data_IF_589207542243
#
_entry.id   IF_589207542243
#
_cell.length_a   1.000
_cell.length_b   1.000
_cell.length_c   1.000
_cell.angle_alpha   90.00
_cell.angle_beta   90.00
_cell.angle_gamma   90.00
#
_symmetry.space_group_name_H-M   'P 1'
#
loop_
_entity.id
_entity.type
_entity.pdbx_description
1 polymer ?
#
# COMPACT_ATOMS: atom_id res chain seq x y z
N UNK A 1 -23.40 5.46 21.93
CA UNK A 1 -22.13 6.89 22.32
C UNK A 1 -21.04 6.99 21.04
N UNK A 2 -21.09 6.03 20.12
CA UNK A 2 -20.14 5.98 19.41
C UNK A 2 -20.46 6.84 17.56
N UNK A 3 -21.82 7.21 18.02
CA UNK A 3 -22.06 8.19 17.23
C UNK A 3 -21.56 9.94 17.49
N UNK A 4 -21.39 9.98 19.05
CA UNK A 4 -20.87 11.32 20.10
C UNK A 4 -19.41 10.72 19.30
N UNK A 5 -18.69 9.80 19.25
CA UNK A 5 -16.92 10.31 18.89
C UNK A 5 -16.79 10.18 17.40
N UNK A 6 -17.67 9.80 16.74
CA UNK A 6 -17.86 10.20 15.37
C UNK A 6 -17.65 11.45 14.98
N UNK A 7 -18.70 12.19 15.22
CA UNK A 7 -19.05 13.57 15.47
C UNK A 7 -18.03 14.52 16.12
N UNK A 8 -17.79 14.26 17.57
CA UNK A 8 -16.08 14.95 18.04
C UNK A 8 -15.15 14.18 17.18
N UNK A 9 -14.50 13.72 16.20
CA UNK A 9 -13.58 13.31 15.12
C UNK A 9 -13.89 14.07 14.27
N UNK A 10 -15.49 13.99 13.46
CA UNK A 10 -15.51 15.20 12.57
C UNK A 10 -15.33 16.82 12.98
N UNK A 11 -15.62 17.02 14.22
CA UNK A 11 -15.36 18.50 14.98
C UNK A 11 -13.80 18.55 14.93
N UNK A 12 -13.01 17.67 15.69
CA UNK A 12 -11.64 17.87 15.68
C UNK A 12 -10.85 17.99 13.98
N UNK A 13 -11.69 17.45 13.38
CA UNK A 13 -10.88 17.33 12.27
C UNK A 13 -11.44 19.13 11.13
N UNK A 14 -12.86 19.18 11.39
CA UNK A 14 -12.94 21.04 11.43
C UNK A 14 -12.35 22.10 11.64
N UNK A 15 -11.86 22.15 13.09
CA UNK A 15 -10.81 22.39 13.79
C UNK A 15 -9.46 22.77 13.34
N UNK A 16 -9.10 21.39 12.91
CA UNK A 16 -7.81 21.59 12.51
C UNK A 16 -8.15 22.13 11.30
N UNK A 17 -8.51 22.28 10.03
CA UNK A 17 -9.11 22.80 9.17
C UNK A 17 -9.08 24.08 9.33
N UNK A 18 -9.72 24.50 9.88
CA UNK A 18 -9.99 25.67 10.56
C UNK A 18 -8.85 26.86 10.96
N UNK A 19 -7.79 25.80 11.86
CA UNK A 19 -6.52 26.46 12.21
C UNK A 19 -5.39 26.62 11.20
N UNK A 20 -5.20 25.19 10.44
CA UNK A 20 -4.41 25.51 9.06
C UNK A 20 -4.53 26.45 8.21
N UNK A 21 -6.06 26.77 8.04
CA UNK A 21 -6.68 27.87 6.78
C UNK A 21 -6.22 28.91 7.75
N UNK A 22 -6.31 29.17 9.39
CA UNK A 22 -5.93 30.53 10.08
C UNK A 22 -4.76 30.69 9.43
N UNK A 23 -3.68 29.87 9.85
CA UNK A 23 -2.52 29.90 9.82
C UNK A 23 -1.78 30.26 8.56
N UNK A 24 -2.69 29.77 7.31
CA UNK A 24 -2.19 30.11 5.90
C UNK A 24 -2.97 31.63 5.60
N UNK A 25 -3.81 31.84 6.52
CA UNK A 25 -4.10 33.22 5.76
C UNK A 25 -2.99 33.93 6.95
N UNK A 26 -2.33 33.59 7.87
CA UNK A 26 -1.88 34.95 8.49
C UNK A 26 -0.09 34.43 7.90
N UNK A 27 0.16 33.36 7.33
CA UNK A 27 1.54 33.44 6.53
C UNK A 27 1.39 34.15 5.17
N UNK A 28 0.22 34.12 4.73
CA UNK A 28 -0.32 35.02 3.63
C UNK A 28 -0.32 36.45 3.67
N UNK A 29 -0.36 37.14 4.70
CA UNK A 29 -0.59 38.37 4.96
C UNK A 29 1.01 38.86 5.45
N UNK A 30 1.55 38.00 6.12
CA UNK A 30 2.98 38.49 6.77
C UNK A 30 3.86 37.82 5.78
N UNK A 31 3.93 37.69 5.06
CA UNK A 31 4.47 37.23 3.92
C UNK A 31 5.08 38.16 2.51
N UNK A 32 4.35 39.41 3.12
CA UNK A 32 4.54 40.53 1.89
C UNK A 32 5.75 41.52 2.50
N UNK A 33 6.54 40.32 2.56
CA UNK A 33 8.64 40.82 2.57
C UNK A 33 9.26 40.84 1.54
N UNK A 34 9.12 41.11 0.18
CA UNK A 34 10.11 41.72 -0.61
C UNK A 34 10.76 42.81 0.08
N UNK A 35 11.89 42.44 0.60
CA UNK A 35 13.28 43.21 1.04
C UNK A 35 14.40 43.03 1.30
N UNK A 36 15.65 42.76 0.36
CA UNK A 36 17.40 42.64 1.05
C UNK A 36 17.67 42.11 2.22
N UNK A 37 18.47 40.59 1.47
CA UNK A 37 19.28 40.21 2.51
C UNK A 37 20.74 41.12 2.95
N UNK A 38 20.09 41.69 3.68
CA UNK A 38 21.48 42.73 4.45
C UNK A 38 22.30 41.64 4.64
N UNK A 39 24.30 41.11 4.10
CA UNK A 39 24.85 40.55 4.63
C UNK A 39 25.05 41.39 6.41
N UNK A 40 25.11 40.92 7.22
CA UNK A 40 26.12 41.73 8.35
C UNK A 40 26.81 40.47 9.32
N UNK A 41 28.35 40.64 8.53
CA UNK A 41 29.17 40.29 8.96
C UNK A 41 29.17 41.20 10.41
N UNK A 42 28.75 41.31 11.26
CA UNK A 42 29.52 41.66 12.75
C UNK A 42 30.08 40.86 13.39
N UNK A 43 32.33 41.44 13.35
CA UNK A 43 33.17 41.02 14.14
C UNK A 43 32.50 41.16 15.63
N UNK A 44 32.49 40.14 16.30
CA UNK A 44 32.92 39.95 17.95
C UNK A 44 34.33 40.15 17.95
N UNK A 45 34.82 41.44 19.26
CA UNK A 45 35.64 41.68 19.54
C UNK A 45 36.61 40.56 20.33
N UNK A 46 36.34 39.39 20.12
CA UNK A 46 36.52 37.75 20.86
C UNK A 46 36.35 36.64 19.73
N UNK A 47 37.16 36.23 18.96
CA UNK A 47 37.94 35.24 18.28
C UNK A 47 36.78 34.17 17.95
N UNK A 48 35.49 34.40 18.15
CA UNK A 48 34.67 33.21 17.29
C UNK A 48 33.38 33.80 16.44
N UNK A 49 33.28 33.21 15.16
CA UNK A 49 32.51 33.19 14.19
C UNK A 49 31.32 33.13 15.21
N UNK A 50 30.00 33.62 15.86
CA UNK A 50 29.12 33.55 15.87
C UNK A 50 27.98 33.30 14.41
N UNK A 51 27.94 32.82 13.82
CA UNK A 51 26.81 32.48 12.31
C UNK A 51 25.73 32.39 12.78
N UNK A 52 25.10 33.82 13.25
CA UNK A 52 23.31 33.72 13.51
C UNK A 52 22.89 33.79 12.02
N UNK A 53 22.51 31.68 12.04
CA UNK A 53 22.02 31.64 10.55
C UNK A 53 20.48 30.47 11.28
N UNK A 54 19.14 30.87 10.50
CA UNK A 54 18.05 30.53 11.14
C UNK A 54 18.19 29.10 11.01
N UNK A 55 17.19 28.46 11.34
CA UNK A 55 17.01 26.84 10.78
C UNK A 55 16.16 27.08 9.17
N UNK A 56 15.66 27.89 8.83
CA UNK A 56 14.78 27.80 7.28
C UNK A 56 16.19 28.10 6.28
N UNK A 57 17.22 29.00 7.44
CA UNK A 57 18.35 28.93 5.88
C UNK A 57 18.96 28.55 5.20
N UNK A 58 19.53 27.45 7.17
CA UNK A 58 19.77 25.99 7.19
C UNK A 58 19.22 24.95 6.00
N UNK A 59 17.93 25.12 6.24
CA UNK A 59 17.26 23.80 5.37
C UNK A 59 17.20 23.92 4.10
N UNK A 60 17.30 25.07 3.51
CA UNK A 60 17.58 25.50 1.89
C UNK A 60 18.90 25.69 1.49
N UNK A 61 19.75 25.88 2.19
CA UNK A 61 21.34 24.88 2.22
C UNK A 61 21.52 23.44 2.05
N UNK A 62 21.33 22.68 2.93
CA UNK A 62 21.18 21.31 3.35
C UNK A 62 20.50 20.89 2.02
N UNK A 63 19.28 21.45 1.57
CA UNK A 63 18.32 20.82 0.44
C UNK A 63 18.75 20.90 -0.83
N UNK A 64 19.60 22.17 -0.95
CA UNK A 64 20.84 22.23 -2.42
C UNK A 64 21.75 21.43 -2.17
N UNK A 65 22.75 21.42 -1.13
CA UNK A 65 23.78 20.38 -1.29
C UNK A 65 23.35 19.20 -1.63
N UNK A 66 22.05 18.50 -0.80
CA UNK A 66 21.87 17.11 -0.89
C UNK A 66 21.23 17.01 -2.35
N UNK A 67 20.55 17.76 -3.11
CA UNK A 67 20.42 17.83 -4.50
C UNK A 67 21.49 17.05 -5.14
N UNK A 68 22.76 17.22 -4.97
CA UNK A 68 23.76 16.56 -5.91
C UNK A 68 23.99 15.08 -5.65
N UNK A 69 23.93 14.60 -4.21
CA UNK A 69 24.19 13.35 -3.64
C UNK A 69 23.05 12.13 -3.72
N UNK A 70 21.81 12.42 -4.04
CA UNK A 70 20.49 11.65 -3.49
C UNK A 70 19.10 11.87 -4.92
N UNK A 71 18.72 11.28 -4.82
CA UNK A 71 17.71 11.29 -5.66
C UNK A 71 16.41 12.15 -5.39
N UNK A 72 15.92 13.08 -6.71
CA UNK A 72 15.32 14.21 -5.91
C UNK A 72 13.96 13.76 -5.05
N UNK A 73 13.34 12.56 -5.40
CA UNK A 73 12.40 11.95 -4.14
C UNK A 73 12.53 12.19 -2.57
N UNK A 74 14.15 11.66 -2.60
CA UNK A 74 14.47 11.70 -0.92
C UNK A 74 14.94 12.67 -0.19
N UNK A 75 15.37 13.75 -1.45
CA UNK A 75 15.32 15.14 -0.89
C UNK A 75 13.97 16.04 -0.73
N UNK A 76 12.86 15.87 -1.50
CA UNK A 76 11.73 16.20 -0.89
C UNK A 76 11.25 16.05 0.43
N UNK A 77 11.27 14.55 0.94
CA UNK A 77 11.18 14.02 1.83
C UNK A 77 11.67 14.70 3.07
N UNK A 78 12.93 14.44 2.80
CA UNK A 78 13.98 15.11 4.07
C UNK A 78 13.66 17.06 4.20
N UNK A 79 13.45 17.85 3.15
CA UNK A 79 12.81 19.32 3.31
C UNK A 79 11.43 18.86 3.17
N UNK A 80 10.43 18.35 3.65
CA UNK A 80 9.12 18.61 4.04
C UNK A 80 9.35 17.85 5.55
N UNK A 81 10.30 17.34 6.11
CA UNK A 81 10.66 16.92 7.68
C UNK A 81 11.13 17.65 8.16
N UNK A 82 12.16 18.41 8.06
CA UNK A 82 13.06 19.46 8.38
C UNK A 82 11.85 21.04 8.40
N UNK A 83 11.33 21.13 7.28
CA UNK A 83 10.31 22.18 7.74
C UNK A 83 9.15 21.96 8.55
N UNK A 84 8.88 20.97 8.82
CA UNK A 84 7.86 20.65 10.15
C UNK A 84 8.20 20.53 11.56
N UNK A 85 9.56 20.38 11.59
CA UNK A 85 10.80 20.07 12.50
C UNK A 85 11.05 22.01 12.77
N UNK A 86 11.26 22.23 11.82
CA UNK A 86 11.97 24.24 11.89
C UNK A 86 10.17 24.99 12.54
N UNK A 87 8.98 24.85 12.07
CA UNK A 87 7.75 24.95 11.99
C UNK A 87 7.67 24.81 13.58
N UNK A 88 7.82 23.59 14.27
CA UNK A 88 7.28 23.48 15.67
C UNK A 88 8.57 23.53 16.71
N UNK A 89 9.72 24.42 16.25
CA UNK A 89 10.77 25.23 17.35
C UNK A 89 10.33 26.58 16.73
N UNK A 90 9.61 27.25 15.76
CA UNK A 90 8.87 28.70 15.33
C UNK A 90 10.92 29.12 15.02
N UNK A 91 11.51 28.49 14.17
CA UNK A 91 12.22 28.87 13.32
C UNK A 91 13.48 29.45 14.10
N UNK A 92 14.23 29.01 15.29
CA UNK A 92 15.16 29.45 15.42
C UNK A 92 16.64 29.39 14.79
N UNK A 93 17.59 29.91 15.54
CA UNK A 93 19.29 29.48 14.81
C UNK A 93 19.53 28.19 15.15
N UNK A 94 19.96 27.45 14.14
CA UNK A 94 20.69 26.58 14.39
C UNK A 94 21.00 25.92 15.70
N UNK A 95 22.09 26.78 16.24
CA UNK A 95 22.88 26.20 16.85
C UNK A 95 22.11 26.75 18.23
N UNK A 96 21.02 26.85 18.59
CA UNK A 96 20.28 27.18 19.28
C UNK A 96 19.32 25.92 19.76
N UNK A 97 19.31 25.26 19.05
CA UNK A 97 18.42 23.81 18.92
C UNK A 97 19.27 22.71 19.72
N UNK A 98 18.37 22.32 20.77
CA UNK A 98 19.15 21.36 21.68
C UNK A 98 18.51 19.88 21.21
N UNK A 99 19.04 18.94 22.11
CA UNK A 99 18.67 17.57 21.82
C UNK A 99 17.10 17.45 22.87
N UNK A 100 16.97 18.44 23.62
CA UNK A 100 15.43 18.51 24.52
C UNK A 100 14.27 18.88 23.12
N UNK A 101 14.59 19.82 22.71
CA UNK A 101 14.15 20.39 21.05
C UNK A 101 13.76 19.17 20.50
N UNK A 102 14.30 18.43 19.99
CA UNK A 102 14.06 17.31 19.46
C UNK A 102 13.29 16.22 19.76
N UNK A 103 13.58 15.84 21.25
CA UNK A 103 13.10 14.43 21.86
C UNK A 103 11.09 15.81 22.21
N UNK A 104 11.14 16.51 22.60
CA UNK A 104 10.05 17.35 22.48
C UNK A 104 9.06 17.15 21.23
N UNK A 105 9.53 17.49 20.18
CA UNK A 105 9.28 17.25 18.86
C UNK A 105 8.97 15.60 18.79
N UNK A 106 9.90 15.05 18.87
CA UNK A 106 9.26 13.39 18.93
C UNK A 106 8.29 12.87 19.26
N UNK A 107 8.30 13.38 20.80
CA UNK A 107 7.20 13.34 21.73
C UNK A 107 6.04 13.68 21.17
N UNK A 108 5.79 15.07 21.08
CA UNK A 108 4.69 15.21 20.73
C UNK A 108 4.10 14.99 19.03
N UNK A 109 5.09 14.26 18.37
CA UNK A 109 4.17 13.22 17.31
C UNK A 109 3.75 12.03 17.59
N UNK A 110 4.31 11.82 18.61
CA UNK A 110 3.89 10.01 19.23
C UNK A 110 2.55 10.54 19.94
N UNK A 111 2.15 11.62 20.67
CA UNK A 111 0.98 11.86 21.11
C UNK A 111 -0.21 12.43 20.47
N UNK A 112 0.44 12.95 18.58
CA UNK A 112 -0.34 13.05 17.90
C UNK A 112 -0.63 11.57 16.74
N UNK A 113 -0.19 10.18 17.74
CA UNK A 113 -0.40 8.78 16.92
C UNK A 113 0.18 8.73 16.09
N UNK A 114 1.14 9.67 15.82
CA UNK A 114 1.89 9.09 14.51
C UNK A 114 2.65 7.71 14.93
N UNK A 115 2.16 6.47 14.20
CA UNK A 115 3.07 5.40 13.61
C UNK A 115 4.51 5.70 13.72
N UNK A 116 5.11 4.81 15.03
CA UNK A 116 6.38 4.78 14.91
C UNK A 116 7.35 4.28 13.98
N UNK A 117 6.91 3.78 12.61
CA UNK A 117 7.70 3.33 11.77
C UNK A 117 7.92 4.39 10.96
N UNK A 118 7.38 5.60 10.92
CA UNK A 118 7.55 6.92 9.94
C UNK A 118 8.63 7.91 10.79
N UNK A 119 8.70 7.28 11.93
CA UNK A 119 9.51 8.66 12.63
C UNK A 119 10.83 8.12 12.01
N UNK A 120 11.40 6.82 12.07
CA UNK A 120 12.85 5.89 11.09
C UNK A 120 13.40 6.93 9.91
N UNK A 121 12.10 7.40 9.32
CA UNK A 121 12.88 8.59 8.35
C UNK A 121 12.57 9.84 8.67
N UNK A 122 12.17 10.33 9.88
CA UNK A 122 12.46 11.79 10.21
C UNK A 122 13.26 11.89 11.08
N UNK A 123 13.71 10.87 11.93
CA UNK A 123 14.89 10.91 13.04
C UNK A 123 16.31 11.04 11.51
N UNK A 124 16.18 10.34 10.85
CA UNK A 124 17.38 10.07 9.90
C UNK A 124 17.17 11.27 9.12
N UNK A 125 16.56 12.08 8.53
CA UNK A 125 16.84 13.01 7.77
C UNK A 125 17.19 14.43 9.21
N UNK A 126 16.58 14.28 10.36
CA UNK A 126 17.36 15.18 11.54
C UNK A 126 18.95 14.82 11.60
N UNK A 127 19.06 13.75 11.56
CA UNK A 127 20.44 12.68 11.64
C UNK A 127 21.29 13.86 10.98
N UNK A 128 21.00 13.35 9.22
CA UNK A 128 21.83 14.23 8.26
C UNK A 128 22.18 15.41 8.14
N UNK A 129 20.90 16.07 8.04
CA UNK A 129 20.92 17.77 8.53
C UNK A 129 21.84 18.11 9.85
N UNK A 130 21.74 17.22 10.67
CA UNK A 130 22.85 17.42 11.94
C UNK A 130 24.51 17.89 11.62
N UNK A 131 24.51 16.40 11.29
CA UNK A 131 25.62 15.60 10.33
C UNK A 131 26.47 16.52 9.40
N UNK A 132 25.69 17.30 8.50
CA UNK A 132 25.94 18.04 7.62
C UNK A 132 26.27 19.56 8.19
N UNK A 133 25.73 20.08 9.21
CA UNK A 133 26.39 20.92 9.98
C UNK A 133 27.42 20.83 10.78
N UNK A 134 27.73 20.14 11.37
CA UNK A 134 28.46 19.78 12.74
C UNK A 134 30.00 19.31 11.63
N UNK A 135 29.77 18.70 10.06
CA UNK A 135 30.92 18.73 9.12
C UNK A 135 31.27 20.10 8.78
N UNK A 136 30.65 20.69 9.01
CA UNK A 136 30.62 22.71 8.23
C UNK A 136 31.82 23.46 9.87
N UNK A 137 31.68 22.36 10.48
CA UNK A 137 32.13 23.13 12.12
C UNK A 137 31.14 23.99 13.05
N UNK A 138 29.97 24.16 12.68
CA UNK A 138 28.93 24.18 13.49
C UNK A 138 28.48 24.03 14.68
N UNK A 139 28.14 24.70 15.82
CA UNK A 139 28.08 24.06 16.95
C UNK A 139 26.79 23.34 17.18
N UNK A 140 26.16 22.63 16.54
CA UNK A 140 25.09 21.93 16.73
C UNK A 140 24.98 21.12 17.53
N UNK A 141 23.82 19.89 17.67
CA UNK A 141 23.69 19.03 18.32
C UNK A 141 24.23 17.93 17.80
N UNK A 142 25.31 16.68 18.48
CA UNK A 142 25.31 15.68 17.97
C UNK A 142 24.73 14.75 17.65
N UNK A 143 24.66 14.62 16.56
CA UNK A 143 23.43 14.01 15.35
C UNK A 143 23.51 12.13 16.30
N UNK A 144 24.30 11.86 16.96
CA UNK A 144 24.26 10.08 17.23
C UNK A 144 23.24 10.30 18.10
N UNK A 145 23.06 11.38 19.11
CA UNK A 145 22.50 11.36 19.95
C UNK A 145 20.86 11.23 19.61
N UNK A 146 20.50 11.30 18.88
CA UNK A 146 18.84 12.12 18.10
C UNK A 146 18.63 9.89 17.85
N UNK A 147 17.56 9.49 18.81
CA UNK A 147 17.38 8.03 18.62
C UNK A 147 16.43 7.84 17.37
N UNK A 148 16.84 6.44 16.74
CA UNK A 148 16.24 5.86 15.68
C UNK A 148 15.74 4.85 16.56
N UNK A 149 14.04 4.79 16.67
CA UNK A 149 13.58 3.87 17.22
C UNK A 149 13.40 2.42 16.04
N UNK A 150 13.29 1.40 16.81
CA UNK A 150 13.61 0.41 16.24
C UNK A 150 12.31 0.27 15.03
N UNK A 151 12.72 -1.01 13.85
CA UNK A 151 11.36 -0.72 13.04
C UNK A 151 10.71 -1.91 13.27
N UNK A 152 9.63 -1.50 13.89
CA UNK A 152 8.22 -2.77 14.26
C UNK A 152 8.69 -3.81 12.68
N UNK A 153 8.29 -4.94 12.95
CA UNK A 153 8.18 -5.58 11.71
C UNK A 153 6.25 -5.85 11.48
N UNK A 154 6.18 -5.06 10.79
CA UNK A 154 3.93 -5.20 10.88
C UNK A 154 4.09 -6.50 9.93
N UNK A 155 3.21 -7.15 9.90
CA UNK A 155 2.35 -7.83 9.12
C UNK A 155 1.74 -7.23 7.51
N UNK A 156 1.75 -7.82 6.46
CA UNK A 156 2.57 -6.98 5.21
C UNK A 156 0.04 -7.07 4.86
N UNK A 157 -0.57 -5.81 3.98
CA UNK A 157 -1.30 -5.93 4.26
C UNK A 157 -1.78 -6.44 2.89
N UNK A 158 -1.87 -8.00 2.70
CA UNK A 158 -2.36 -9.07 1.63
C UNK A 158 -4.02 -8.54 1.18
N UNK A 159 -3.98 -8.75 -0.02
CA UNK A 159 -5.42 -8.02 -0.58
C UNK A 159 -5.66 -10.10 -0.80
N UNK A 160 -7.40 -10.60 -0.68
CA UNK A 160 -7.80 -11.50 -0.76
C UNK A 160 -8.84 -11.42 -1.97
N UNK A 161 -8.85 -12.45 -2.77
CA UNK A 161 -9.49 -12.70 -3.84
C UNK A 161 -10.93 -11.74 -4.01
N UNK A 162 -11.99 -12.35 -2.50
CA UNK A 162 -13.09 -11.26 -2.25
C UNK A 162 -12.71 -10.22 -2.21
N UNK A 163 -11.63 -9.59 -1.54
CA UNK A 163 -11.58 -8.01 -1.23
C UNK A 163 -11.40 -6.98 -2.88
N UNK A 164 -10.74 -8.29 -3.50
CA UNK A 164 -10.20 -7.72 -5.01
C UNK A 164 -11.99 -7.79 -5.77
N UNK A 165 -12.77 -8.36 -5.72
CA UNK A 165 -14.47 -8.89 -6.24
C UNK A 165 -15.42 -7.50 -5.65
N UNK A 166 -14.92 -7.43 -4.39
CA UNK A 166 -15.58 -5.98 -3.54
C UNK A 166 -14.96 -4.73 -4.03
N UNK A 167 -13.92 -4.55 -4.55
CA UNK A 167 -13.12 -3.39 -4.80
C UNK A 167 -13.43 -3.36 -6.66
N UNK A 168 -13.92 -4.06 -7.32
CA UNK A 168 -14.18 -3.93 -8.70
C UNK A 168 -15.44 -3.73 -8.82
N UNK A 169 -16.80 -4.31 -7.44
CA UNK A 169 -17.95 -4.15 -7.49
C UNK A 169 -18.37 -2.82 -7.45
N UNK A 170 -17.55 -2.00 -6.74
CA UNK A 170 -17.73 -0.56 -6.54
C UNK A 170 -17.85 0.65 -7.69
N UNK A 171 -17.16 -0.01 -8.66
CA UNK A 171 -16.64 0.81 -9.75
C UNK A 171 -17.66 0.64 -11.01
N UNK A 172 -18.12 1.63 -11.41
CA UNK A 172 -18.97 1.34 -12.64
C UNK A 172 -19.18 0.55 -13.97
N UNK A 173 -19.37 -0.42 -14.27
CA UNK A 173 -18.78 -1.53 -15.42
C UNK A 173 -19.57 -0.53 -16.50
N UNK A 174 -20.56 -0.51 -16.38
CA UNK A 174 -21.15 -0.30 -17.50
C UNK A 174 -21.52 1.38 -17.97
N UNK A 175 -20.15 2.35 -17.55
CA UNK A 175 -20.35 3.91 -17.35
C UNK A 175 -19.61 3.99 -19.12
N UNK A 176 -20.09 5.11 -19.63
CA UNK A 176 -19.00 5.78 -20.54
C UNK A 176 -18.47 6.93 -19.97
N UNK A 177 -18.01 6.87 -18.79
CA UNK A 177 -16.81 7.62 -18.00
C UNK A 177 -15.66 7.25 -18.64
N UNK A 178 -15.04 8.11 -19.39
CA UNK A 178 -13.25 7.37 -19.36
C UNK A 178 -12.70 7.17 -18.02
N UNK A 179 -12.84 8.11 -17.37
CA UNK A 179 -12.40 7.73 -15.32
C UNK A 179 -12.53 6.55 -15.04
N UNK A 180 -13.90 5.64 -15.67
CA UNK A 180 -14.18 4.39 -14.84
C UNK A 180 -13.55 3.15 -15.32
N UNK A 181 -13.60 3.15 -16.90
CA UNK A 181 -12.75 2.48 -17.92
C UNK A 181 -11.64 2.23 -17.17
N UNK A 182 -10.92 3.69 -17.43
CA UNK A 182 -9.49 3.30 -17.07
C UNK A 182 -9.40 2.95 -15.76
N UNK A 183 -9.69 3.27 -14.79
CA UNK A 183 -9.23 3.05 -13.68
C UNK A 183 -9.53 1.39 -13.09
N UNK A 184 -10.93 0.54 -13.83
CA UNK A 184 -10.72 -0.64 -14.26
C UNK A 184 -9.56 -1.53 -14.63
N UNK A 185 -9.02 -1.27 -15.54
CA UNK A 185 -7.72 -1.25 -16.46
C UNK A 185 -6.46 -1.07 -16.03
N UNK A 186 -6.19 -0.01 -15.13
CA UNK A 186 -5.24 0.12 -13.69
C UNK A 186 -5.26 -0.80 -12.55
N UNK A 187 -6.13 -0.77 -12.08
CA UNK A 187 -6.44 -1.68 -10.96
C UNK A 187 -6.13 -3.04 -11.29
N UNK A 188 -7.34 -4.10 -12.76
CA UNK A 188 -6.68 -4.90 -13.07
C UNK A 188 -5.70 -5.42 -13.12
N UNK A 189 -4.41 -4.34 -13.61
CA UNK A 189 -2.96 -4.67 -14.43
C UNK A 189 -2.09 -4.42 -13.10
N UNK A 190 -2.63 -3.72 -11.69
CA UNK A 190 -2.16 -3.95 -10.85
C UNK A 190 -2.44 -4.95 -10.09
N UNK A 191 -3.52 -5.78 -9.94
CA UNK A 191 -3.75 -6.94 -9.58
C UNK A 191 -3.11 -8.57 -10.02
N UNK A 192 -2.71 -8.37 -11.54
CA UNK A 192 -2.02 -9.53 -12.34
C UNK A 192 -1.03 -9.12 -12.41
N UNK A 193 -0.57 -8.29 -12.34
CA UNK A 193 0.86 -8.14 -12.53
C UNK A 193 2.07 -8.13 -10.76
N UNK A 194 1.53 -7.46 -10.36
CA UNK A 194 2.16 -6.96 -8.99
C UNK A 194 2.37 -5.86 -9.43
N UNK A 195 2.54 -4.95 -10.26
CA UNK A 195 3.45 -3.60 -10.46
C UNK A 195 3.37 -2.52 -9.74
N UNK A 196 4.96 -1.72 -10.09
CA UNK A 196 4.51 -0.85 -9.18
C UNK A 196 3.66 0.54 -9.67
N UNK A 197 3.26 1.43 -9.19
CA UNK A 197 2.12 2.79 -9.40
C UNK A 197 3.05 3.27 -10.25
N UNK A 198 4.78 3.67 -10.02
CA UNK A 198 5.19 4.10 -11.18
C UNK A 198 5.68 3.17 -12.84
N UNK A 199 5.81 1.92 -12.31
CA UNK A 199 5.50 1.20 -13.56
C UNK A 199 4.46 1.26 -14.20
N UNK A 200 3.31 1.20 -13.82
CA UNK A 200 1.80 1.25 -14.51
C UNK A 200 1.72 2.93 -15.34
N UNK A 201 2.26 3.50 -14.54
CA UNK A 201 2.34 4.78 -15.24
C UNK A 201 3.06 5.33 -16.26
N UNK A 202 3.70 4.32 -16.39
CA UNK A 202 4.88 4.75 -17.33
C UNK A 202 5.04 3.55 -18.25
N UNK A 203 4.08 3.11 -18.46
CA UNK A 203 4.03 2.29 -19.74
C UNK A 203 2.98 3.09 -20.73
N UNK A 204 3.74 2.85 -21.93
CA UNK A 204 3.55 3.37 -23.69
C UNK A 204 2.54 2.45 -24.27
N UNK A 205 1.37 2.54 -25.44
CA UNK A 205 0.39 1.70 -25.81
C UNK A 205 0.94 1.04 -26.48
N UNK A 206 2.76 1.10 -27.12
CA UNK A 206 3.07 0.22 -28.07
C UNK A 206 3.92 -0.58 -27.40
N UNK A 207 3.98 -0.93 -25.85
CA UNK A 207 4.51 -1.44 -25.27
C UNK A 207 4.05 -2.84 -24.83
N UNK A 208 2.66 -2.77 -25.17
CA UNK A 208 1.62 -3.81 -25.27
C UNK A 208 1.51 -4.99 -26.64
N UNK A 209 1.53 -5.86 -25.88
CA UNK A 209 0.90 -7.23 -26.76
C UNK A 209 0.06 -7.43 -26.28
N UNK A 210 -1.25 -7.21 -26.71
CA UNK A 210 -2.35 -7.27 -26.47
C UNK A 210 -2.67 -8.98 -26.58
N UNK A 211 -2.57 -9.66 -27.64
CA UNK A 211 -2.35 -11.09 -28.12
C UNK A 211 -1.44 -12.13 -27.25
N UNK A 212 -1.07 -12.11 -26.72
CA UNK A 212 0.25 -12.38 -26.13
C UNK A 212 0.46 -12.08 -24.38
N UNK A 213 -1.32 -11.24 -24.29
CA UNK A 213 -1.42 -10.50 -22.61
C UNK A 213 -0.11 -10.24 -21.91
N UNK A 214 0.82 -9.71 -22.66
CA UNK A 214 2.15 -9.14 -21.91
C UNK A 214 2.38 -7.56 -22.06
N UNK A 215 3.56 -7.49 -21.74
CA UNK A 215 4.14 -5.96 -21.69
C UNK A 215 5.65 -5.92 -20.94
N UNK A 216 6.59 -5.15 -21.53
CA UNK A 216 7.73 -4.63 -20.78
C UNK A 216 7.64 -3.32 -20.65
N UNK A 217 7.98 -3.46 -19.41
CA UNK A 217 8.33 -1.91 -18.76
C UNK A 217 9.71 -1.69 -18.05
N UNK A 218 9.89 -0.98 -18.36
CA UNK A 218 11.06 0.39 -17.23
C UNK A 218 11.28 0.13 -15.92
N UNK A 219 12.38 -0.30 -15.29
CA UNK A 219 12.15 -0.19 -13.93
C UNK A 219 13.38 1.17 -13.14
N UNK A 220 12.75 1.89 -13.03
CA UNK A 220 13.32 3.08 -11.74
C UNK A 220 13.84 2.11 -11.15
N UNK A 221 14.22 1.43 -10.76
CA UNK A 221 15.00 1.47 -9.97
C UNK A 221 16.12 -0.22 -9.91
N UNK A 222 15.98 -0.17 -11.36
CA UNK A 222 17.65 -1.41 -11.69
C UNK A 222 18.63 0.12 -11.63
N UNK A 223 19.83 -0.17 -10.80
CA UNK A 223 21.01 -0.12 -10.64
C UNK A 223 21.65 -1.33 -10.79
N UNK A 224 20.71 -2.47 -11.59
CA UNK A 224 21.12 -3.57 -12.04
C UNK A 224 20.82 -4.13 -13.35
N UNK A 225 21.54 -5.18 -13.69
CA UNK A 225 21.65 -6.04 -15.39
C UNK A 225 20.51 -5.57 -15.82
N UNK A 226 19.39 -5.56 -15.43
CA UNK A 226 18.20 -5.69 -16.24
C UNK A 226 16.92 -4.39 -15.87
N UNK A 227 17.19 -3.74 -17.05
CA UNK A 227 16.78 -2.32 -16.91
C UNK A 227 14.73 -2.31 -17.21
N UNK A 228 14.74 -3.21 -17.88
CA UNK A 228 13.74 -4.13 -18.21
C UNK A 228 12.84 -5.63 -17.68
N UNK A 229 11.60 -5.53 -17.12
CA UNK A 229 10.76 -6.76 -17.24
C UNK A 229 9.51 -6.84 -17.84
N UNK A 230 9.62 -8.40 -18.26
CA UNK A 230 7.57 -8.65 -18.66
C UNK A 230 6.89 -8.75 -17.53
N UNK A 231 5.86 -8.48 -18.20
CA UNK A 231 4.48 -8.77 -17.15
C UNK A 231 3.16 -9.18 -17.80
N UNK A 232 3.07 -9.71 -17.12
CA UNK A 232 1.53 -10.98 -17.43
C UNK A 232 0.48 -10.54 -16.96
N UNK A 233 -0.53 -10.79 -17.76
CA UNK A 233 -2.15 -10.30 -16.79
C UNK A 233 -3.23 -11.52 -17.66
N UNK A 234 -4.20 -11.38 -16.95
CA UNK A 234 -5.41 -12.01 -17.65
C UNK A 234 -6.46 -11.87 -18.53
N UNK A 235 -6.91 -12.72 -19.13
CA UNK A 235 -7.87 -12.60 -20.00
C UNK A 235 -8.96 -11.45 -19.90
N UNK A 236 -9.46 -11.34 -18.48
CA UNK A 236 -10.52 -10.11 -17.79
C UNK A 236 -9.30 -8.89 -17.79
N UNK A 237 -8.55 -8.62 -17.05
CA UNK A 237 -7.53 -7.77 -17.67
C UNK A 237 -7.99 -6.93 -18.69
N UNK A 238 -7.32 -7.67 -19.82
CA UNK A 238 -6.74 -8.33 -21.54
C UNK A 238 -8.60 -7.24 -21.95
N UNK A 239 -9.55 -7.94 -21.21
CA UNK A 239 -10.68 -6.87 -21.82
C UNK A 239 -11.09 -5.45 -21.16
N UNK A 240 -10.84 -4.97 -19.82
CA UNK A 240 -10.83 -4.10 -19.27
C UNK A 240 -9.70 -3.02 -20.34
N UNK A 241 -8.17 -3.23 -20.71
CA UNK A 241 -7.99 -2.85 -21.38
C UNK A 241 -7.89 -2.14 -23.12
N UNK A 242 -8.38 -3.30 -23.38
CA UNK A 242 -9.47 -2.84 -24.98
C UNK A 242 -10.52 -1.85 -24.74
N UNK A 243 -10.92 -2.06 -23.99
CA UNK A 243 -12.53 -1.31 -23.53
C UNK A 243 -11.70 0.26 -23.41
N UNK A 244 -10.28 0.07 -22.61
CA UNK A 244 -9.71 1.64 -22.15
C UNK A 244 -9.46 2.03 -23.54
N UNK A 245 -8.32 1.28 -24.67
CA UNK A 245 -7.82 1.47 -25.71
C UNK A 245 -8.53 2.45 -26.76
N UNK A 246 -9.98 1.73 -26.59
CA UNK A 246 -11.33 2.18 -28.01
C UNK A 246 -11.47 3.52 -27.38
N UNK A 247 -11.62 3.68 -25.69
CA UNK A 247 -11.90 5.18 -25.32
C UNK A 247 -11.04 6.20 -25.09
N UNK A 248 -9.62 5.68 -25.27
CA UNK A 248 -8.80 6.33 -25.31
C UNK A 248 -8.55 6.98 -26.86
N UNK A 249 -8.61 6.07 -27.74
CA UNK A 249 -8.48 6.49 -28.91
C UNK A 249 -9.74 7.37 -29.13
N UNK A 250 -10.81 7.57 -28.67
CA UNK A 250 -12.15 8.78 -28.84
C UNK A 250 -11.32 9.99 -28.52
N UNK A 251 -11.06 9.96 -27.26
CA UNK A 251 -10.60 10.85 -26.52
C UNK A 251 -9.59 11.76 -27.26
N UNK A 252 -8.27 10.97 -28.23
CA UNK A 252 -7.38 11.26 -28.39
C UNK A 252 -7.86 12.74 -29.94
N UNK A 253 -9.38 11.89 -30.22
CA UNK A 253 -10.32 12.79 -31.44
C UNK A 253 -10.59 14.23 -31.08
N UNK A 254 -10.51 14.33 -29.69
CA UNK A 254 -10.70 15.28 -28.73
C UNK A 254 -10.42 16.60 -28.35
N UNK A 255 -9.15 16.02 -27.97
CA UNK A 255 -8.25 16.62 -26.82
C UNK A 255 -6.66 16.25 -27.28
N UNK A 256 -5.72 17.28 -27.61
CA UNK A 256 -4.59 16.83 -27.87
C UNK A 256 -3.69 16.34 -26.27
N UNK A 257 -3.02 15.14 -26.80
CA UNK A 257 -2.71 14.80 -25.61
C UNK A 257 -0.72 14.70 -25.89
N UNK A 258 -0.28 15.55 -24.23
CA UNK A 258 1.10 15.69 -24.34
C UNK A 258 2.02 15.08 -24.70
N UNK A 259 1.69 13.57 -24.30
CA UNK A 259 2.41 12.47 -24.31
C UNK A 259 1.39 11.33 -25.35
N UNK A 260 0.89 11.67 -26.44
CA UNK A 260 0.58 10.43 -27.74
C UNK A 260 0.72 8.98 -26.96
N UNK A 261 2.12 8.39 -26.74
CA UNK A 261 2.62 6.67 -26.74
C UNK A 261 2.04 6.75 -24.85
N UNK A 262 1.57 7.62 -24.52
CA UNK A 262 1.13 7.07 -22.68
C UNK A 262 -0.05 5.96 -22.74
N UNK A 263 0.24 5.35 -22.22
CA UNK A 263 -0.94 3.94 -22.41
C UNK A 263 -2.34 4.19 -21.34
N UNK A 264 -1.54 5.10 -19.98
CA UNK A 264 -3.15 5.68 -19.32
C UNK A 264 -2.93 6.99 -19.04
N UNK A 265 -3.67 8.24 -19.75
CA UNK A 265 -4.27 9.55 -19.66
C UNK A 265 -4.85 10.33 -18.15
N UNK A 266 -5.09 10.94 -18.29
CA UNK A 266 -5.92 11.85 -17.41
C UNK A 266 -7.17 12.45 -17.91
N UNK A 267 -8.34 12.35 -17.35
CA UNK A 267 -9.71 12.47 -18.30
C UNK A 267 -10.18 13.72 -16.85
N UNK A 268 -9.26 14.38 -16.41
CA UNK A 268 -9.70 15.22 -15.35
C UNK A 268 -9.86 16.78 -15.85
N UNK A 269 -10.45 17.53 -16.07
CA UNK A 269 -11.06 19.24 -16.83
C UNK A 269 -9.31 19.69 -16.50
N UNK A 270 -8.76 19.78 -15.58
CA UNK A 270 -7.28 20.34 -15.06
C UNK A 270 -5.99 20.03 -15.82
N UNK A 271 -6.41 18.39 -16.27
CA UNK A 271 -4.80 17.48 -16.94
C UNK A 271 -5.37 16.96 -17.82
N UNK A 272 -6.42 16.91 -18.29
CA UNK A 272 -7.00 16.51 -19.47
C UNK A 272 -5.63 16.30 -20.77
N UNK A 273 -5.65 15.04 -20.66
CA UNK A 273 -4.75 14.19 -22.07
C UNK A 273 -3.43 14.29 -21.57
N UNK A 274 -3.09 14.12 -20.68
CA UNK A 274 -1.81 14.38 -19.80
C UNK A 274 -1.45 12.95 -19.25
N UNK A 275 -0.12 11.82 -19.06
CA UNK A 275 -0.01 11.30 -18.65
C UNK A 275 -0.56 10.93 -16.69
N UNK A 276 -0.79 9.80 -16.84
CA UNK A 276 -1.72 9.57 -15.47
C UNK A 276 -0.71 9.26 -14.54
N UNK A 277 -0.91 10.40 -13.58
CA UNK A 277 0.03 10.45 -12.65
C UNK A 277 -0.10 9.20 -11.30
N UNK A 278 1.43 8.99 -10.75
CA UNK A 278 1.34 8.02 -9.22
C UNK A 278 0.18 8.55 -8.53
N UNK A 279 0.62 9.75 -8.41
CA UNK A 279 -0.20 10.81 -7.29
C UNK A 279 -1.69 10.41 -7.46
N UNK A 280 -2.39 10.59 -9.34
CA UNK A 280 -3.51 10.47 -9.17
C UNK A 280 -4.33 9.16 -9.25
N UNK A 281 -3.22 8.23 -9.54
CA UNK A 281 -3.18 6.79 -9.27
C UNK A 281 -3.51 6.38 -7.99
N UNK A 282 -3.14 6.76 -7.07
CA UNK A 282 -2.42 6.56 -5.54
C UNK A 282 -4.17 6.95 -4.53
N UNK A 283 -4.81 8.38 -4.64
CA UNK A 283 -5.91 9.05 -4.71
C UNK A 283 -6.66 8.60 -5.27
N UNK A 284 -6.82 7.85 -6.56
CA UNK A 284 -8.05 6.97 -7.22
C UNK A 284 -8.46 5.52 -6.57
N UNK A 285 -7.09 5.11 -6.28
CA UNK A 285 -7.76 3.88 -5.24
C UNK A 285 -7.63 4.04 -4.16
N UNK A 286 -7.38 4.76 -3.62
CA UNK A 286 -7.88 5.46 -1.76
C UNK A 286 -9.30 5.40 -2.34
N UNK A 287 -9.76 5.99 -3.12
CA UNK A 287 -11.26 6.40 -3.24
C UNK A 287 -12.02 5.03 -3.65
N UNK A 288 -11.68 4.72 -4.40
CA UNK A 288 -12.38 3.03 -4.56
C UNK A 288 -12.56 2.20 -2.82
N UNK A 289 -11.37 1.98 -2.70
CA UNK A 289 -10.96 1.47 -1.83
C UNK A 289 -11.90 2.10 -0.06
N UNK A 290 -11.54 3.18 -0.57
CA UNK A 290 -12.63 3.89 0.93
C UNK A 290 -14.07 3.51 0.75
N UNK A 291 -14.61 3.73 -0.62
CA UNK A 291 -15.76 3.15 -0.97
C UNK A 291 -16.11 1.66 -0.78
N UNK A 292 -15.42 0.60 -1.20
CA UNK A 292 -15.54 -0.56 -0.52
C UNK A 292 -15.12 -1.03 0.73
N UNK A 293 -15.36 -0.26 1.53
CA UNK A 293 -14.72 0.23 3.25
C UNK A 293 -13.69 -0.96 3.62
N UNK A 294 -12.74 -0.74 2.76
CA UNK A 294 -11.46 -1.24 2.64
C UNK A 294 -9.83 -0.15 2.82
N UNK A 295 -10.28 0.65 3.47
CA UNK A 295 -9.04 1.96 3.83
C UNK A 295 -7.92 1.56 3.47
N UNK A 296 -7.73 0.68 4.25
CA UNK A 296 -5.81 -0.09 4.42
C UNK A 296 -5.49 -0.40 3.16
N UNK A 297 -6.09 -0.78 2.12
CA UNK A 297 -5.53 -1.73 1.03
C UNK A 297 -4.97 -0.28 -0.30
N UNK A 298 -4.12 -1.01 -0.84
CA UNK A 298 -3.29 -0.16 -1.74
C UNK A 298 -2.62 -1.19 -3.11
N UNK A 299 -1.95 -0.49 -3.96
CA UNK A 299 -1.32 -1.08 -4.27
C UNK A 299 0.11 -2.62 -3.82
N UNK A 300 0.48 -1.64 -2.98
CA UNK A 300 1.10 -2.75 -2.13
C UNK A 300 0.78 -3.73 -1.91
N UNK A 301 -0.45 -3.74 -1.43
CA UNK A 301 -1.06 -5.09 -1.33
C UNK A 301 -1.43 -5.99 -2.36
N UNK A 302 -2.12 -4.88 -3.16
CA UNK A 302 -1.90 -6.22 -4.65
C UNK A 302 -0.08 -6.72 -4.93
N UNK A 303 0.34 -6.29 -4.50
CA UNK A 303 1.96 -6.83 -5.15
C UNK A 303 2.10 -8.05 -4.21
N UNK A 304 1.94 -7.72 -3.02
CA UNK A 304 1.65 -8.69 -1.94
C UNK A 304 0.83 -9.81 -2.14
N UNK A 305 -0.55 -9.66 -2.49
CA UNK A 305 -1.17 -10.54 -3.10
C UNK A 305 -0.54 -11.28 -4.13
N UNK A 306 -0.10 -10.85 -4.75
CA UNK A 306 0.66 -11.44 -6.04
C UNK A 306 1.90 -11.91 -5.81
N UNK A 307 2.86 -11.86 -4.91
CA UNK A 307 3.98 -12.35 -4.23
C UNK A 307 3.57 -13.59 -3.53
N UNK A 308 2.17 -13.88 -2.66
CA UNK A 308 1.78 -14.68 -1.83
C UNK A 308 1.34 -15.72 -3.01
N UNK A 309 0.48 -15.09 -3.94
CA UNK A 309 -0.34 -16.30 -5.01
C UNK A 309 0.79 -17.28 -5.59
N UNK A 310 2.27 -16.45 -5.70
CA UNK A 310 3.39 -17.38 -6.50
C UNK A 310 3.96 -18.14 -5.76
N UNK A 311 3.86 -17.91 -4.45
CA UNK A 311 4.83 -18.96 -3.21
C UNK A 311 3.59 -20.05 -3.29
N UNK A 312 2.06 -19.45 -2.91
CA UNK A 312 1.17 -20.48 -2.88
C UNK A 312 1.10 -21.52 -3.64
N UNK A 313 1.02 -21.13 -5.05
CA UNK A 313 1.04 -21.91 -6.35
C UNK A 313 2.67 -22.90 -6.34
N UNK A 314 3.20 -23.08 -5.62
CA UNK A 314 4.79 -23.70 -5.73
C UNK A 314 5.76 -22.91 -5.95
N UNK A 315 5.79 -21.52 -6.66
CA UNK A 315 7.09 -20.80 -6.88
C UNK A 315 7.82 -20.75 -5.65
N UNK A 316 9.30 -20.56 -6.13
CA UNK A 316 10.35 -20.09 -4.87
C UNK A 316 10.56 -18.47 -4.80
N UNK A 317 11.29 -18.25 -4.15
CA UNK A 317 11.57 -16.91 -3.42
C UNK A 317 12.15 -16.28 -5.21
N UNK A 318 13.21 -17.26 -5.87
CA UNK A 318 13.30 -16.63 -7.19
C UNK A 318 12.96 -16.15 -8.25
N UNK A 319 11.54 -16.76 -7.98
CA UNK A 319 10.43 -16.75 -8.99
C UNK A 319 9.30 -15.09 -8.51
N UNK A 320 9.06 -15.28 -7.61
CA UNK A 320 8.77 -13.70 -6.89
C UNK A 320 10.03 -12.83 -7.20
N UNK A 321 11.12 -12.59 -7.18
CA UNK A 321 12.27 -12.07 -7.19
C UNK A 321 12.24 -11.50 -8.75
N UNK A 322 12.66 -12.93 -9.71
CA UNK A 322 12.16 -12.32 -10.79
C UNK A 322 10.84 -12.03 -11.85
N UNK A 323 9.80 -12.43 -11.01
CA UNK A 323 8.57 -11.76 -11.81
C UNK A 323 7.79 -10.54 -11.04
N UNK A 324 8.27 -10.18 -9.60
CA UNK A 324 7.71 -8.80 -9.50
C UNK A 324 8.84 -7.73 -9.27
N UNK A 325 10.15 -7.99 -10.02
CA UNK A 325 11.31 -7.57 -10.01
C UNK A 325 11.75 -6.08 -8.35
N UNK A 326 12.01 -7.72 -7.87
CA UNK A 326 12.61 -7.18 -6.48
C UNK A 326 13.94 -7.22 -6.31
N UNK A 327 14.59 -5.77 -6.02
CA UNK A 327 16.03 -5.56 -5.70
C UNK A 327 16.91 -6.35 -4.70
N UNK A 328 15.74 -6.56 -3.45
CA UNK A 328 16.62 -7.37 -2.53
C UNK A 328 15.58 -8.68 -2.38
N UNK A 329 16.27 -9.56 -1.75
CA UNK A 329 16.02 -10.80 -0.95
C UNK A 329 14.83 -10.45 0.31
N UNK A 330 15.02 -9.23 0.87
CA UNK A 330 14.88 -9.30 2.55
C UNK A 330 13.14 -8.38 1.79
N UNK A 331 13.17 -7.93 1.11
CA UNK A 331 11.58 -7.28 0.42
C UNK A 331 10.65 -8.79 0.03
N UNK A 332 11.34 -10.07 0.02
CA UNK A 332 10.81 -11.43 -0.17
C UNK A 332 10.51 -12.34 0.87
N UNK A 333 11.51 -12.33 1.74
CA UNK A 333 11.15 -12.87 3.47
C UNK A 333 9.98 -12.75 3.68
N UNK A 334 8.96 -11.63 3.38
CA UNK A 334 8.08 -11.34 4.12
C UNK A 334 6.84 -12.02 3.69
N UNK A 335 7.00 -12.98 2.41
CA UNK A 335 6.56 -14.05 1.59
C UNK A 335 6.97 -15.37 1.69
N UNK A 336 7.66 -15.62 2.60
CA UNK A 336 8.44 -17.06 3.22
C UNK A 336 7.88 -17.11 4.84
N UNK A 337 7.19 -16.46 5.00
CA UNK A 337 6.79 -16.96 6.56
C UNK A 337 5.36 -17.46 6.55
N UNK A 338 5.15 -18.99 6.71
CA UNK A 338 4.47 -19.78 6.53
C UNK A 338 3.71 -19.89 7.65
N UNK A 339 2.57 -20.11 8.35
CA UNK A 339 2.27 -20.83 9.36
C UNK A 339 1.03 -21.73 9.16
N UNK A 340 0.61 -22.08 10.15
CA UNK A 340 -0.45 -23.33 10.70
C UNK A 340 -0.50 -24.33 9.46
N UNK A 341 -1.89 -24.15 9.07
CA UNK A 341 -2.73 -25.35 7.77
C UNK A 341 -1.05 -24.97 6.83
N UNK A 342 -1.14 -24.18 6.14
CA UNK A 342 -0.13 -23.32 5.05
C UNK A 342 1.00 -24.07 5.34
N UNK A 343 1.69 -23.53 6.49
CA UNK A 343 3.07 -25.07 7.00
C UNK A 343 3.15 -26.00 6.68
N UNK A 344 1.90 -26.76 7.62
CA UNK A 344 1.87 -28.21 7.25
C UNK A 344 1.79 -28.71 6.10
N UNK A 345 0.41 -28.45 5.08
CA UNK A 345 0.38 -28.57 3.76
C UNK A 345 1.65 -28.79 2.74
N UNK A 346 2.04 -27.80 2.79
CA UNK A 346 3.24 -27.35 2.07
C UNK A 346 4.86 -28.75 2.66
N UNK A 347 4.93 -28.76 3.68
CA UNK A 347 5.95 -29.47 4.65
C UNK A 347 5.40 -31.12 3.88
N UNK A 348 3.95 -31.46 3.87
CA UNK A 348 3.68 -32.56 3.67
C UNK A 348 3.55 -33.00 2.05
N UNK A 349 4.02 -32.00 1.16
CA UNK A 349 3.84 -31.60 0.06
C UNK A 349 5.72 -32.52 -0.57
N UNK A 350 6.47 -31.81 0.42
CA UNK A 350 8.01 -32.56 0.39
C UNK A 350 8.46 -33.88 0.79
N UNK A 351 7.52 -34.35 1.96
CA UNK A 351 7.72 -35.12 2.86
C UNK A 351 7.23 -36.42 1.38
N UNK A 352 6.96 -36.56 0.75
CA UNK A 352 6.32 -37.20 -0.54
C UNK A 352 5.35 -38.00 0.05
N UNK A 353 4.21 -37.81 0.94
CA UNK A 353 3.03 -38.13 1.09
C UNK A 353 1.82 -38.35 -0.43
N UNK A 354 2.22 -37.96 -1.37
CA UNK A 354 1.61 -37.81 -2.36
C UNK A 354 1.89 -39.15 -3.05
N UNK A 355 1.14 -40.36 -3.08
CA UNK A 355 0.76 -41.33 -3.67
C UNK A 355 -0.51 -41.44 -3.99
N UNK A 356 -1.75 -40.55 -3.51
CA UNK A 356 -3.05 -40.20 -3.34
C UNK A 356 -4.16 -39.69 -3.04
N UNK A 357 -4.04 -38.18 -3.51
CA UNK A 357 -4.72 -37.13 -3.11
C UNK A 357 -4.97 -35.77 -3.90
N UNK A 358 -4.70 -36.29 -5.40
CA UNK A 358 -5.48 -35.97 -6.49
C UNK A 358 -6.41 -36.61 -6.96
N UNK A 359 -6.44 -38.19 -6.45
CA UNK A 359 -7.05 -38.96 -7.26
C UNK A 359 -8.61 -38.76 -6.32
N UNK A 360 -9.92 -38.18 -7.08
CA UNK A 360 -10.83 -37.87 -6.68
C UNK A 360 -11.44 -37.29 -5.43
N UNK A 361 -11.93 -36.50 -5.62
CA UNK A 361 -13.42 -36.42 -4.67
C UNK A 361 -14.12 -37.30 -4.86
N UNK A 362 -13.88 -38.67 -4.57
CA UNK A 362 -15.00 -39.74 -4.21
C UNK A 362 -15.57 -39.37 -3.08
N UNK A 363 -16.77 -38.43 -3.08
CA UNK A 363 -17.99 -38.58 -2.31
C UNK A 363 -18.22 -40.32 -1.89
N UNK A 364 -17.57 -40.07 -1.10
CA UNK A 364 -18.73 -41.63 -0.36
C UNK A 364 -19.64 -42.24 -0.66
N UNK A 365 -19.70 -43.21 -2.02
CA UNK A 365 -21.21 -43.72 -1.88
C UNK A 365 -21.86 -43.65 -1.01
N UNK A 366 -21.24 -44.21 0.06
CA UNK A 366 -22.46 -44.34 1.08
C UNK A 366 -22.95 -42.79 1.58
N UNK A 367 -22.16 -42.00 1.96
CA UNK A 367 -22.08 -41.12 2.93
C UNK A 367 -23.59 -39.94 1.53
N UNK A 368 -23.18 -39.86 0.33
CA UNK A 368 -24.25 -39.62 -1.28
C UNK A 368 -25.41 -40.24 -1.02
N UNK A 369 -25.75 -41.57 -0.45
CA UNK A 369 -26.77 -41.95 -0.88
C UNK A 369 -27.28 -42.20 0.55
N UNK A 370 -27.16 -41.69 1.94
CA UNK A 370 -27.49 -41.77 2.72
C UNK A 370 -27.52 -40.35 3.31
N UNK A 371 -27.29 -39.19 2.67
CA UNK A 371 -27.99 -37.49 2.72
C UNK A 371 -29.16 -37.85 1.36
N UNK A 372 -28.94 -38.08 0.40
CA UNK A 372 -29.99 -38.64 -0.51
C UNK A 372 -31.41 -39.31 0.13
N UNK A 373 -30.85 -40.28 1.02
CA UNK A 373 -32.27 -40.83 1.78
C UNK A 373 -32.65 -40.10 3.25
N UNK A 374 -31.65 -38.83 3.34
CA UNK A 374 -32.41 -38.80 4.48
C UNK A 374 -32.82 -37.32 4.23
N UNK A 375 -32.60 -36.79 2.70
CA UNK A 375 -33.44 -35.72 2.35
C UNK A 375 -34.22 -36.40 1.75
N UNK A 376 -34.66 -37.21 1.11
CA UNK A 376 -35.94 -37.87 0.95
C UNK A 376 -36.81 -37.92 1.63
N UNK A 377 -36.74 -38.53 2.84
CA UNK A 377 -37.54 -38.88 4.14
C UNK A 377 -37.86 -37.47 4.60
N UNK A 378 -36.92 -36.52 5.19
CA UNK A 378 -37.46 -35.41 5.67
C UNK A 378 -38.66 -34.46 4.59
N UNK A 379 -38.73 -34.62 3.16
CA UNK A 379 -39.65 -34.13 2.20
C UNK A 379 -40.84 -35.06 2.20
N UNK A 380 -40.73 -36.15 2.45
CA UNK A 380 -42.23 -37.00 2.95
C UNK A 380 -42.52 -36.77 3.96
N UNK A 381 -41.70 -36.98 5.17
CA UNK A 381 -42.73 -36.48 6.35
C UNK A 381 -43.22 -35.05 6.55
N UNK A 382 -42.37 -34.16 5.68
CA UNK A 382 -43.32 -32.69 5.58
C UNK A 382 -44.84 -32.78 4.80
N UNK A 383 -45.02 -34.17 4.03
CA UNK A 383 -46.63 -33.58 3.21
C UNK A 383 -47.59 -34.64 4.24
N UNK A 384 -47.17 -35.65 5.19
CA UNK A 384 -48.18 -35.95 5.73
C UNK A 384 -48.16 -35.74 6.96
N UNK A 385 -49.49 -35.04 7.65
CA UNK A 385 -50.14 -33.52 8.52
C UNK A 385 -49.62 -34.13 9.69
N UNK A 386 -49.20 -33.64 10.41
CA UNK A 386 -48.28 -33.68 12.08
C UNK A 386 -47.21 -33.95 12.59
N UNK A 387 -47.19 -32.70 13.25
CA UNK A 387 -46.16 -32.04 13.90
C UNK A 387 -44.47 -33.17 14.27
N UNK A 388 -43.90 -32.93 13.48
CA UNK A 388 -42.05 -33.49 14.28
C UNK A 388 -41.75 -32.62 15.13
N UNK A 389 -41.70 -33.64 16.45
CA UNK A 389 -41.14 -33.24 18.12
C UNK A 389 -39.74 -33.13 17.90
N UNK A 390 -39.13 -32.56 18.63
CA UNK A 390 -37.47 -32.85 18.07
C UNK A 390 -37.10 -33.59 18.97
N UNK A 391 -38.03 -34.67 19.72
CA UNK A 391 -37.70 -35.73 20.21
C UNK A 391 -37.52 -37.02 19.33
N UNK A 392 -38.54 -37.04 18.70
CA UNK A 392 -38.76 -37.93 17.20
C UNK A 392 -37.27 -37.53 16.46
N UNK A 393 -36.85 -36.36 16.39
CA UNK A 393 -35.54 -36.05 15.39
C UNK A 393 -34.16 -36.56 16.22
N UNK A 394 -34.46 -36.64 17.72
CA UNK A 394 -33.18 -36.79 18.48
C UNK A 394 -33.24 -38.37 18.68
N UNK A 395 -34.20 -39.38 18.38
CA UNK A 395 -34.11 -41.02 18.49
C UNK A 395 -33.69 -40.88 17.42
N UNK A 396 -33.95 -40.83 16.25
CA UNK A 396 -33.54 -40.88 14.53
C UNK A 396 -32.35 -40.88 14.76
N UNK A 397 -32.12 -39.08 14.93
CA UNK A 397 -30.03 -39.39 14.85
C UNK A 397 -29.32 -39.97 15.94
N UNK A 398 -30.04 -40.51 16.83
CA UNK A 398 -29.14 -41.45 17.65
C UNK A 398 -29.56 -42.77 17.13
N UNK A 399 -30.39 -43.64 16.53
CA UNK A 399 -30.46 -44.68 15.42
C UNK A 399 -29.40 -44.48 14.86
N UNK A 400 -29.29 -43.32 13.63
CA UNK A 400 -28.43 -43.57 12.82
C UNK A 400 -26.90 -43.09 12.84
N UNK A 401 -26.33 -42.00 14.25
CA UNK A 401 -25.04 -42.71 14.97
C UNK A 401 -24.91 -43.89 15.37
N UNK A 402 -25.60 -44.32 15.75
CA UNK A 402 -25.41 -46.18 15.96
C UNK A 402 -25.61 -46.92 14.88
N UNK A 403 -25.92 -46.51 13.80
CA UNK A 403 -25.43 -47.53 12.54
C UNK A 403 -24.01 -47.02 12.21
N UNK A 404 -23.72 -45.88 12.03
CA UNK A 404 -22.03 -45.54 11.36
C UNK A 404 -21.29 -45.28 12.33
N UNK A 405 -21.48 -45.96 14.01
CA UNK A 405 -20.51 -46.08 14.92
C UNK A 405 -19.41 -46.87 14.63
N UNK A 406 -18.45 -46.48 14.09
CA UNK A 406 -17.22 -47.38 13.57
C UNK A 406 -16.30 -47.44 12.35
N UNK A 407 -16.86 -46.42 11.60
CA UNK A 407 -16.36 -45.90 10.31
C UNK A 407 -15.93 -44.45 9.89
N UNK A 408 -15.85 -44.04 10.98
CA UNK A 408 -15.19 -42.54 11.25
C UNK A 408 -14.05 -42.52 12.11
N UNK A 409 -12.98 -42.27 11.33
CA UNK A 409 -11.73 -41.89 12.18
C UNK A 409 -11.76 -40.51 12.80
N UNK A 410 -12.00 -40.53 14.36
CA UNK A 410 -11.88 -38.90 14.86
C UNK A 410 -9.68 -38.73 15.03
N UNK A 411 -9.70 -37.26 15.13
CA UNK A 411 -8.26 -37.07 15.02
C UNK A 411 -8.07 -37.06 16.51
N UNK A 412 -7.23 -38.06 16.96
CA UNK A 412 -6.63 -38.44 18.42
C UNK A 412 -5.66 -36.33 18.46
N UNK A 413 -6.07 -35.83 18.92
CA UNK A 413 -4.91 -35.01 19.87
C UNK A 413 -4.26 -35.07 20.92
N UNK A 414 -2.72 -35.55 20.48
CA UNK A 414 -1.88 -35.66 21.38
C UNK A 414 -1.50 -34.46 22.09
N UNK A 415 -1.22 -34.69 23.24
CA UNK A 415 -0.77 -33.81 24.46
C UNK A 415 0.48 -33.31 24.10
#
# INVERSE_FOLDING_TARGET
>A
MDSILEKSQKKIDAIVRKYVLKALRFLIADFGLRRKTNRIHRRSHSGGFTCYMLTKDAIYQFSNWRQFKVKKNTVRGYDRELRNFCLFLRNPEIENITLSDVMEYLNGMADLGWDRNSFVGKCMALRKFFEFYRLQGYKVIDEELIPIPDKVMKLPRVASDEQFEQLISVIPKDSNDPRHIRNLAIIGMLWDTGARNGEICSIDKDDLDLTEMRAIIRTEKAKSRRPFREIFWTKSTNDYLLRWLEKRKHLEKQVKFDEPEALFVSATSSKYGQRFSIKGLGEMLRRYCNKAEMPYMNAHSFRHHRGHHIIKSGGSTSDVMNILGHSSVQSTTIYTMMRGKELEERARLFLGDNKDRFAEKQTDPGFGKALQGFMTFVQNQNKDDGSVTAENLERQANYFAQQFKGKVPYPHYAS
#
